data_IF_749183887715
#
_entry.id   IF_749183887715
#
_cell.length_a   1.000
_cell.length_b   1.000
_cell.length_c   1.000
_cell.angle_alpha   90.00
_cell.angle_beta   90.00
_cell.angle_gamma   90.00
#
_symmetry.space_group_name_H-M   'P 1'
#
loop_
_entity.id
_entity.type
_entity.pdbx_description
1 polymer ?
#
# COMPACT_ATOMS: atom_id res chain seq x y z
N UNK A 1 20.43 -11.02 3.75
CA UNK A 1 20.17 -12.04 3.48
C UNK A 1 21.10 -12.80 2.98
N UNK A 2 22.08 -14.04 3.64
CA UNK A 2 23.16 -14.50 3.36
C UNK A 2 22.68 -15.80 3.04
N UNK A 3 23.18 -16.50 1.38
CA UNK A 3 23.18 -17.56 1.43
C UNK A 3 24.00 -18.57 0.42
N UNK A 4 24.23 -19.59 0.24
CA UNK A 4 24.51 -20.35 0.08
C UNK A 4 24.58 -20.72 -1.97
N UNK A 5 25.26 -20.32 -2.88
CA UNK A 5 24.73 -19.96 -4.40
C UNK A 5 25.83 -21.10 -4.94
N UNK A 6 25.46 -21.93 -5.74
CA UNK A 6 26.14 -22.43 -7.02
C UNK A 6 26.74 -21.90 -7.90
N UNK A 7 28.17 -21.82 -7.92
CA UNK A 7 29.03 -21.12 -9.21
C UNK A 7 28.68 -20.87 -10.70
N UNK A 8 27.82 -21.85 -10.55
CA UNK A 8 26.79 -22.10 -11.97
C UNK A 8 26.11 -21.28 -12.12
N UNK A 9 25.01 -20.65 -11.31
CA UNK A 9 24.31 -19.62 -11.25
C UNK A 9 25.05 -18.30 -11.58
N UNK A 10 26.00 -18.30 -11.14
CA UNK A 10 26.80 -16.75 -11.58
C UNK A 10 27.85 -16.72 -12.68
N UNK A 11 27.51 -17.28 -13.66
CA UNK A 11 28.34 -17.07 -14.97
C UNK A 11 27.81 -15.52 -15.78
N UNK A 12 27.20 -15.10 -15.31
CA UNK A 12 27.15 -13.74 -16.19
C UNK A 12 27.62 -12.02 -15.08
N UNK A 13 28.19 -12.36 -14.24
CA UNK A 13 28.91 -11.38 -13.00
C UNK A 13 29.93 -11.27 -13.78
N UNK A 14 30.14 -9.64 -14.03
CA UNK A 14 32.03 -9.70 -15.03
C UNK A 14 32.58 -9.33 -13.68
N UNK A 15 33.60 -9.44 -13.73
CA UNK A 15 34.82 -9.28 -12.69
C UNK A 15 35.78 -8.34 -12.97
N UNK A 16 35.27 -6.57 -12.62
CA UNK A 16 36.26 -5.87 -12.61
C UNK A 16 37.84 -5.87 -12.41
N UNK A 17 38.75 -5.61 -12.42
CA UNK A 17 40.22 -5.09 -12.26
C UNK A 17 40.68 -4.75 -11.13
N UNK A 18 40.87 -5.61 -10.21
CA UNK A 18 41.22 -5.10 -8.61
C UNK A 18 42.58 -5.10 -8.53
N UNK A 19 43.10 -4.98 -7.01
CA UNK A 19 44.72 -4.52 -6.81
C UNK A 19 45.22 -5.73 -6.51
N UNK A 20 46.27 -6.12 -6.64
CA UNK A 20 47.16 -7.34 -6.32
C UNK A 20 47.59 -7.73 -5.10
N UNK A 21 46.88 -6.33 -4.08
CA UNK A 21 47.77 -6.65 -2.50
C UNK A 21 46.41 -7.48 -1.90
N UNK A 22 45.26 -7.19 -2.68
CA UNK A 22 43.66 -7.58 -1.92
C UNK A 22 43.33 -9.16 -2.05
N UNK A 23 44.28 -9.58 -3.34
CA UNK A 23 44.17 -11.24 -3.72
C UNK A 23 44.85 -11.99 -2.63
N UNK A 24 46.12 -11.18 -2.12
CA UNK A 24 46.73 -12.42 -1.33
C UNK A 24 46.37 -12.71 -0.14
N UNK A 25 46.03 -12.02 0.65
CA UNK A 25 45.01 -12.48 1.75
C UNK A 25 44.01 -13.08 1.71
N UNK A 26 43.01 -13.64 0.75
CA UNK A 26 42.53 -14.13 0.45
C UNK A 26 42.89 -15.21 -0.55
N UNK A 27 43.56 -15.15 -1.24
CA UNK A 27 44.64 -16.69 -1.66
C UNK A 27 44.68 -17.38 -0.02
N UNK A 28 44.78 -16.98 1.03
CA UNK A 28 45.67 -17.83 2.37
C UNK A 28 44.40 -18.58 2.53
N UNK A 29 42.81 -18.31 2.34
CA UNK A 29 41.32 -18.97 2.69
C UNK A 29 41.52 -20.78 2.19
N UNK A 30 41.20 -21.65 3.06
CA UNK A 30 41.32 -23.44 2.62
C UNK A 30 39.81 -23.44 1.66
N UNK A 31 38.67 -22.64 2.37
CA UNK A 31 37.13 -22.85 2.32
C UNK A 31 36.69 -21.95 1.52
N UNK A 32 35.69 -22.21 0.77
CA UNK A 32 34.59 -20.78 0.62
C UNK A 32 34.17 -20.15 1.84
N UNK A 33 34.33 -21.07 2.59
CA UNK A 33 33.31 -20.99 3.65
C UNK A 33 33.99 -19.98 4.74
N UNK A 34 35.79 -20.03 4.45
CA UNK A 34 36.40 -18.54 5.38
C UNK A 34 35.96 -17.22 4.56
N UNK A 35 35.56 -17.35 3.44
CA UNK A 35 35.46 -16.09 2.63
C UNK A 35 34.33 -15.53 3.39
N UNK A 36 34.29 -14.20 3.46
CA UNK A 36 33.34 -13.49 3.49
C UNK A 36 32.43 -13.16 2.29
N UNK A 37 30.61 -12.93 2.28
CA UNK A 37 29.93 -12.88 1.49
C UNK A 37 30.27 -12.13 0.51
N UNK A 38 30.06 -12.25 -0.36
CA UNK A 38 29.88 -11.60 -1.81
C UNK A 38 28.88 -10.80 -1.89
N UNK A 39 28.65 -9.73 -2.33
CA UNK A 39 26.96 -8.88 -2.44
C UNK A 39 26.92 -8.58 -4.33
N UNK A 40 25.39 -9.05 -3.94
CA UNK A 40 24.98 -8.98 -5.68
C UNK A 40 23.85 -7.91 -5.35
N UNK A 41 23.61 -7.11 -6.08
CA UNK A 41 22.56 -5.96 -6.43
C UNK A 41 21.84 -6.41 -7.72
N UNK A 42 20.56 -6.30 -7.66
CA UNK A 42 19.41 -6.05 -8.68
C UNK A 42 19.75 -5.10 -9.50
N UNK A 43 20.17 -4.88 -10.74
CA UNK A 43 20.21 -4.34 -11.71
C UNK A 43 18.54 -3.93 -12.92
N UNK A 44 17.95 -2.93 -12.92
CA UNK A 44 16.48 -2.95 -14.06
C UNK A 44 16.84 -3.09 -15.00
N UNK A 45 17.86 -3.36 -15.82
CA UNK A 45 18.10 -2.73 -16.77
C UNK A 45 19.54 -4.55 -17.11
N UNK A 46 20.36 -4.68 -16.85
CA UNK A 46 21.48 -5.77 -16.45
C UNK A 46 21.38 -6.78 -15.93
N UNK A 47 20.13 -6.78 -14.50
CA UNK A 47 19.90 -7.73 -14.08
C UNK A 47 20.65 -7.89 -13.14
N UNK A 48 21.43 -9.17 -12.39
CA UNK A 48 22.43 -9.40 -11.28
C UNK A 48 23.71 -9.08 -11.70
N UNK A 49 24.01 -8.09 -11.10
CA UNK A 49 25.48 -7.46 -10.86
C UNK A 49 26.43 -7.67 -9.52
N UNK A 50 27.54 -7.71 -9.48
CA UNK A 50 28.53 -8.19 -8.12
C UNK A 50 28.17 -6.16 -7.56
N UNK A 51 27.58 -6.13 -6.42
CA UNK A 51 28.25 -4.62 -5.74
C UNK A 51 29.71 -5.19 -5.23
N UNK A 52 30.39 -6.19 -4.62
CA UNK A 52 31.37 -6.27 -3.81
C UNK A 52 31.54 -7.72 -3.62
N UNK A 53 32.79 -7.94 -4.28
CA UNK A 53 32.99 -9.24 -3.88
C UNK A 53 34.04 -9.89 -5.13
N UNK A 54 34.78 -9.53 -6.42
CA UNK A 54 34.56 -9.56 -7.23
C UNK A 54 36.02 -10.75 -7.33
N UNK A 55 36.97 -10.11 -6.53
CA UNK A 55 38.21 -11.06 -6.16
C UNK A 55 37.77 -12.69 -5.20
N UNK A 56 36.80 -12.48 -4.73
CA UNK A 56 36.23 -13.43 -4.05
C UNK A 56 35.70 -14.52 -5.24
N UNK A 57 35.10 -14.27 -5.82
CA UNK A 57 34.37 -14.70 -6.72
C UNK A 57 35.32 -15.09 -7.83
N UNK A 58 36.57 -14.74 -8.47
CA UNK A 58 37.29 -15.24 -8.73
C UNK A 58 38.00 -16.56 -8.43
N UNK A 59 38.63 -16.16 -7.17
CA UNK A 59 39.21 -17.23 -6.76
C UNK A 59 38.71 -18.36 -6.12
N UNK A 60 37.37 -17.85 -6.06
CA UNK A 60 36.48 -19.38 -6.03
C UNK A 60 36.27 -20.14 -7.06
N UNK A 61 36.00 -19.42 -8.36
CA UNK A 61 36.37 -19.87 -9.88
C UNK A 61 37.81 -20.69 -10.10
N UNK A 62 38.69 -19.92 -9.41
CA UNK A 62 40.18 -20.35 -9.94
C UNK A 62 40.60 -21.77 -9.23
N UNK A 63 39.80 -21.59 -7.53
CA UNK A 63 40.24 -23.11 -7.30
C UNK A 63 38.71 -24.27 -6.88
N UNK A 64 38.00 -23.98 -8.32
CA UNK A 64 36.97 -25.20 -8.56
C UNK A 64 36.13 -25.65 -7.34
N UNK A 65 35.47 -24.67 -6.63
CA UNK A 65 34.46 -24.80 -5.67
C UNK A 65 33.19 -24.63 -6.79
N UNK A 66 32.34 -25.77 -6.10
CA UNK A 66 30.94 -25.59 -6.40
C UNK A 66 30.01 -24.52 -6.14
N UNK A 67 30.52 -23.66 -4.31
CA UNK A 67 29.36 -22.80 -3.65
C UNK A 67 30.00 -21.93 -3.20
N UNK A 68 30.05 -20.89 -3.05
CA UNK A 68 30.17 -19.46 -2.90
C UNK A 68 28.96 -18.89 -1.51
N UNK A 69 29.54 -18.15 -0.91
CA UNK A 69 28.22 -17.49 0.17
C UNK A 69 28.11 -15.87 -0.22
N UNK A 70 26.80 -15.70 -0.65
CA UNK A 70 26.08 -14.27 -1.41
C UNK A 70 25.11 -13.58 -0.38
N UNK A 71 25.31 -12.63 -0.16
CA UNK A 71 24.04 -11.68 -0.02
C UNK A 71 23.77 -10.92 -1.35
N UNK A 72 22.36 -10.76 -0.72
CA UNK A 72 21.44 -10.50 -1.97
C UNK A 72 21.12 -9.07 -1.41
N UNK A 73 21.27 -7.71 -2.03
CA UNK A 73 20.70 -6.35 -1.77
C UNK A 73 19.53 -6.83 -2.55
N UNK A 74 18.16 -5.70 -2.38
CA UNK A 74 17.12 -5.65 -2.21
C UNK A 74 16.03 -6.79 -3.41
N UNK A 75 16.56 -8.05 -2.60
CA UNK A 75 15.66 -9.08 -3.87
C UNK A 75 15.32 -9.68 -2.45
N UNK A 76 13.78 -9.99 -2.02
CA UNK A 76 12.96 -10.84 -1.69
C UNK A 76 13.41 -12.30 -2.10
N UNK A 77 13.00 -13.26 -1.04
CA UNK A 77 13.08 -14.96 -1.15
C UNK A 77 11.94 -15.57 -2.26
N UNK A 78 10.83 -14.43 -2.54
CA UNK A 78 10.31 -15.50 -3.66
C UNK A 78 11.10 -15.37 -5.19
N UNK A 79 11.32 -13.88 -5.29
CA UNK A 79 11.90 -13.60 -6.39
C UNK A 79 13.57 -14.43 -6.54
N UNK A 80 14.48 -14.90 -5.77
CA UNK A 80 15.46 -15.57 -5.50
C UNK A 80 15.35 -16.79 -5.60
N UNK A 81 14.11 -17.65 -5.73
CA UNK A 81 13.27 -18.56 -5.92
C UNK A 81 12.90 -18.84 -7.33
N UNK A 82 12.36 -17.47 -7.99
CA UNK A 82 12.44 -18.08 -9.35
C UNK A 82 13.87 -17.79 -10.58
N UNK A 83 14.63 -17.32 -9.64
CA UNK A 83 15.94 -17.53 -10.15
C UNK A 83 16.69 -18.88 -10.00
N UNK A 84 16.26 -19.25 -8.83
CA UNK A 84 16.41 -20.72 -8.65
C UNK A 84 18.23 -20.85 -8.32
N UNK A 85 17.76 -19.73 -6.95
CA UNK A 85 18.69 -19.42 -6.28
C UNK A 85 18.94 -20.15 -4.78
N UNK A 86 17.37 -20.18 -4.52
CA UNK A 86 16.76 -20.89 -3.71
C UNK A 86 16.16 -22.04 -3.94
N UNK A 87 16.14 -23.33 -2.99
CA UNK A 87 15.50 -24.69 -3.46
C UNK A 87 14.10 -23.99 -3.15
N UNK A 88 13.65 -24.72 -5.04
CA UNK A 88 11.95 -24.87 -4.69
C UNK A 88 11.19 -24.97 -3.21
N UNK A 89 10.73 -24.27 -2.72
CA UNK A 89 9.57 -24.68 -1.56
C UNK A 89 8.55 -25.53 -2.43
N UNK A 90 8.10 -26.27 -1.16
CA UNK A 90 6.73 -27.43 -1.98
C UNK A 90 5.56 -26.64 -2.66
N UNK A 91 5.73 -25.31 -2.80
CA UNK A 91 4.71 -24.52 -3.92
C UNK A 91 4.93 -23.85 -4.93
N UNK A 92 6.40 -24.13 -5.82
CA UNK A 92 6.70 -23.47 -6.72
C UNK A 92 6.50 -24.36 -8.08
N UNK A 93 5.50 -25.28 -8.33
CA UNK A 93 5.13 -25.48 -10.19
C UNK A 93 4.58 -24.93 -10.42
N UNK A 94 3.83 -23.73 -10.29
CA UNK A 94 3.40 -22.49 -11.43
C UNK A 94 3.66 -21.88 -11.79
N UNK A 95 5.12 -21.34 -11.91
CA UNK A 95 5.93 -20.42 -12.72
C UNK A 95 6.62 -20.69 -13.61
N UNK A 96 7.56 -21.89 -13.68
CA UNK A 96 7.95 -22.86 -15.00
C UNK A 96 7.20 -23.27 -15.90
N UNK A 97 5.79 -23.39 -15.87
CA UNK A 97 4.93 -23.40 -16.67
C UNK A 97 4.40 -22.68 -17.32
N UNK A 98 4.62 -21.28 -17.21
CA UNK A 98 4.18 -20.50 -17.54
C UNK A 98 4.99 -19.59 -18.99
N UNK A 99 6.03 -20.23 -18.66
CA UNK A 99 7.35 -19.94 -19.89
C UNK A 99 7.67 -20.92 -21.24
N UNK A 100 6.79 -21.67 -21.35
CA UNK A 100 6.83 -23.02 -21.99
C UNK A 100 6.06 -23.63 -23.12
N UNK A 101 4.70 -22.93 -23.35
CA UNK A 101 3.60 -23.09 -24.09
C UNK A 101 3.61 -22.32 -25.42
N UNK A 102 3.75 -23.23 -26.49
CA UNK A 102 3.46 -22.37 -27.82
C UNK A 102 2.24 -23.27 -28.30
N UNK A 103 1.08 -22.93 -28.67
CA UNK A 103 -0.10 -23.05 -29.47
C UNK A 103 -0.59 -24.25 -28.47
N UNK A 104 -2.12 -23.79 -28.63
CA UNK A 104 -3.41 -23.97 -28.75
C UNK A 104 -4.40 -23.70 -27.51
N UNK A 105 -6.26 -23.34 -28.40
CA UNK A 105 -6.55 -23.03 -26.90
C UNK A 105 -7.73 -24.09 -26.46
N UNK A 106 -6.94 -24.08 -24.94
CA UNK A 106 -7.74 -24.70 -24.47
C UNK A 106 -8.68 -24.31 -23.25
N UNK A 107 -10.30 -24.56 -23.38
CA UNK A 107 -10.94 -24.12 -22.56
C UNK A 107 -10.34 -23.10 -21.21
N UNK A 108 -11.08 -22.15 -21.05
CA UNK A 108 -10.25 -21.29 -19.52
C UNK A 108 -10.17 -21.75 -18.61
N UNK A 109 -8.94 -21.71 -17.80
CA UNK A 109 -8.81 -22.40 -16.40
C UNK A 109 -10.50 -22.24 -15.70
N UNK A 110 -10.72 -21.17 -15.25
CA UNK A 110 -12.04 -21.15 -14.65
C UNK A 110 -12.61 -21.93 -15.03
N UNK A 111 -13.20 -22.60 -16.39
CA UNK A 111 -14.17 -23.65 -16.55
C UNK A 111 -13.64 -24.91 -16.25
N UNK A 112 -12.27 -24.82 -16.61
CA UNK A 112 -11.90 -26.35 -16.18
C UNK A 112 -12.19 -26.66 -14.19
N UNK A 113 -11.54 -25.81 -13.73
CA UNK A 113 -11.88 -25.71 -12.26
C UNK A 113 -13.30 -25.68 -11.68
N UNK A 114 -14.20 -24.96 -12.49
CA UNK A 114 -15.98 -24.81 -12.43
C UNK A 114 -16.53 -26.68 -12.51
N UNK A 115 -15.87 -27.26 -13.41
CA UNK A 115 -16.63 -28.94 -13.92
C UNK A 115 -15.41 -29.42 -12.78
N UNK A 116 -14.34 -29.62 -12.53
CA UNK A 116 -13.74 -30.29 -11.03
C UNK A 116 -14.50 -30.12 -10.14
N UNK A 117 -15.04 -28.42 -9.69
CA UNK A 117 -15.91 -28.54 -8.30
C UNK A 117 -17.30 -28.89 -8.38
N UNK A 118 -17.81 -29.13 -9.60
CA UNK A 118 -19.06 -29.63 -9.76
C UNK A 118 -19.14 -30.96 -9.88
N UNK A 119 -18.21 -31.53 -9.90
CA UNK A 119 -18.24 -32.96 -9.98
C UNK A 119 -17.55 -33.32 -8.48
N UNK A 120 -16.78 -32.96 -8.17
CA UNK A 120 -16.40 -33.08 -6.72
C UNK A 120 -17.78 -32.49 -5.27
N UNK A 121 -19.13 -32.58 -5.63
CA UNK A 121 -20.12 -31.78 -4.84
C UNK A 121 -19.99 -31.37 -4.12
N UNK A 122 -18.75 -30.20 -4.50
CA UNK A 122 -18.35 -29.26 -3.74
C UNK A 122 -19.30 -27.66 -4.02
N UNK A 123 -20.15 -27.34 -3.00
CA UNK A 123 -20.80 -26.24 -2.51
C UNK A 123 -20.22 -25.06 -3.21
N UNK A 124 -19.81 -24.56 -4.40
CA UNK A 124 -18.98 -23.01 -4.98
C UNK A 124 -19.69 -21.75 -4.05
N UNK A 125 -20.84 -22.27 -3.47
CA UNK A 125 -21.13 -20.74 -3.10
C UNK A 125 -20.76 -20.31 -1.55
N UNK A 126 -20.09 -21.37 -0.45
CA UNK A 126 -19.59 -21.41 1.11
C UNK A 126 -17.90 -21.16 0.37
N UNK A 127 -17.83 -21.07 -0.43
CA UNK A 127 -16.39 -21.01 -0.42
C UNK A 127 -16.27 -19.86 -1.63
N UNK A 128 -16.98 -19.05 -1.91
CA UNK A 128 -17.07 -17.13 -2.60
C UNK A 128 -16.88 -16.23 -1.20
N UNK A 129 -17.60 -17.13 -0.29
CA UNK A 129 -17.87 -16.16 1.23
C UNK A 129 -16.91 -16.38 1.36
N UNK A 130 -15.87 -17.37 1.87
CA UNK A 130 -15.01 -17.50 2.32
C UNK A 130 -13.43 -17.02 1.76
N UNK A 131 -13.47 -16.86 0.47
CA UNK A 131 -12.75 -16.36 -0.42
C UNK A 131 -12.44 -14.81 -0.33
N UNK A 132 -13.66 -14.26 0.13
CA UNK A 132 -13.80 -12.37 -0.06
C UNK A 132 -13.57 -12.46 1.27
N UNK A 133 -13.51 -12.74 1.91
CA UNK A 133 -13.00 -12.57 3.82
C UNK A 133 -11.11 -12.75 3.63
N UNK A 134 -10.74 -13.51 2.95
CA UNK A 134 -9.35 -13.65 2.94
C UNK A 134 -8.56 -12.58 2.10
N UNK A 135 -9.18 -12.45 0.83
CA UNK A 135 -8.59 -11.53 -0.16
C UNK A 135 -8.93 -10.30 0.56
N UNK A 136 -10.06 -9.36 1.01
CA UNK A 136 -10.03 -7.93 1.38
C UNK A 136 -8.90 -7.96 2.63
N UNK A 137 -8.66 -8.83 3.59
CA UNK A 137 -7.76 -8.51 4.66
C UNK A 137 -6.44 -8.79 4.47
N UNK A 138 -5.86 -9.51 3.04
CA UNK A 138 -4.93 -9.56 3.01
C UNK A 138 -4.47 -8.18 1.63
N UNK A 139 -5.58 -7.56 0.83
CA UNK A 139 -5.58 -6.26 0.01
C UNK A 139 -5.06 -5.51 1.15
N UNK A 140 -5.69 -5.25 2.56
CA UNK A 140 -5.78 -4.43 3.47
C UNK A 140 -4.37 -4.89 4.24
N UNK A 141 -3.78 -5.77 4.15
CA UNK A 141 -2.54 -5.85 4.73
C UNK A 141 -1.65 -5.62 3.41
N UNK A 142 -1.98 -5.66 2.52
CA UNK A 142 -0.67 -5.27 1.33
C UNK A 142 -1.05 -4.03 0.98
N UNK A 143 -1.69 -3.62 1.66
CA UNK A 143 -2.43 -1.69 1.52
C UNK A 143 -1.57 -0.87 2.18
N UNK A 144 -1.41 -1.92 3.76
CA UNK A 144 -0.53 -1.09 4.71
C UNK A 144 1.34 -1.61 4.51
N UNK A 145 1.57 -2.38 3.77
CA UNK A 145 2.63 -2.98 3.41
C UNK A 145 3.61 -1.98 2.06
N UNK A 146 2.41 -1.28 1.57
CA UNK A 146 2.76 -0.61 0.07
C UNK A 146 2.53 0.86 0.29
N UNK A 147 2.43 1.57 1.26
CA UNK A 147 2.43 2.45 1.70
C UNK A 147 3.11 2.81 2.93
N UNK A 148 3.87 2.05 3.24
CA UNK A 148 5.05 1.88 4.34
C UNK A 148 6.40 2.91 3.72
N UNK A 149 6.03 3.79 2.69
CA UNK A 149 7.00 4.66 2.53
C UNK A 149 7.47 5.54 3.60
N UNK A 150 9.12 5.26 3.91
CA UNK A 150 9.39 5.36 4.88
C UNK A 150 8.60 6.44 5.85
N UNK A 151 8.00 5.93 7.51
CA UNK A 151 7.91 6.97 8.42
C UNK A 151 8.99 8.05 8.26
N UNK A 152 8.89 9.29 7.77
CA UNK A 152 9.76 10.47 8.40
C UNK A 152 9.72 10.35 9.59
N UNK A 153 10.54 9.27 10.53
CA UNK A 153 11.18 9.62 11.72
C UNK A 153 11.25 11.15 12.38
N UNK A 154 10.08 11.91 13.16
CA UNK A 154 10.65 13.30 13.23
C UNK A 154 11.92 12.91 14.00
N UNK A 155 13.20 13.64 12.84
CA UNK A 155 14.27 13.62 14.09
C UNK A 155 14.12 14.61 15.38
N UNK A 156 14.40 13.99 16.41
CA UNK A 156 14.62 14.73 17.14
C UNK A 156 14.73 16.27 17.82
N UNK A 157 16.20 16.02 16.81
CA UNK A 157 17.01 17.09 16.58
C UNK A 157 16.01 18.40 15.88
N UNK A 158 15.40 18.30 14.86
CA UNK A 158 14.22 19.14 14.27
C UNK A 158 13.21 19.49 15.26
N UNK A 159 12.59 18.75 15.86
CA UNK A 159 11.28 19.18 17.13
C UNK A 159 11.86 19.61 18.34
N UNK A 160 13.09 19.70 18.98
CA UNK A 160 13.88 20.47 19.99
C UNK A 160 14.44 21.49 19.15
N UNK A 161 15.02 21.93 17.99
CA UNK A 161 15.32 23.25 17.54
C UNK A 161 14.49 24.22 17.89
N UNK A 162 13.23 23.53 16.83
CA UNK A 162 11.91 24.60 17.08
C UNK A 162 11.36 24.62 18.06
N UNK A 163 11.20 23.70 18.93
CA UNK A 163 11.24 24.32 20.80
C UNK A 163 11.82 25.12 21.06
N UNK A 164 13.48 25.06 20.72
CA UNK A 164 14.44 26.33 21.41
C UNK A 164 13.97 27.70 20.80
N UNK A 165 13.93 27.62 19.30
CA UNK A 165 13.37 28.84 18.70
C UNK A 165 12.00 29.47 19.41
N UNK A 166 11.23 28.84 19.65
CA UNK A 166 9.87 29.35 20.03
C UNK A 166 10.08 29.56 21.57
N UNK A 167 11.03 29.01 22.43
CA UNK A 167 10.66 29.28 23.63
C UNK A 167 11.96 30.35 23.97
N UNK A 168 13.32 30.45 23.17
CA UNK A 168 14.44 30.89 23.74
C UNK A 168 15.29 30.45 24.52
N UNK A 169 15.24 28.68 24.64
CA UNK A 169 15.95 28.39 26.07
C UNK A 169 16.10 26.45 25.30
N UNK A 170 16.92 25.98 25.76
CA UNK A 170 17.50 24.75 25.26
C UNK A 170 16.34 23.67 25.67
N UNK A 171 15.96 22.11 25.02
CA UNK A 171 14.71 21.47 25.57
C UNK A 171 15.39 20.80 26.79
N UNK A 172 15.07 20.63 27.90
CA UNK A 172 15.67 20.10 28.93
C UNK A 172 15.28 18.70 29.25
N UNK A 173 13.83 18.43 28.75
CA UNK A 173 12.93 17.20 28.85
C UNK A 173 11.90 16.62 27.55
N UNK A 174 12.10 15.31 27.14
CA UNK A 174 11.25 15.12 25.91
C UNK A 174 10.42 14.18 27.00
N UNK A 175 8.72 14.21 27.04
CA UNK A 175 7.86 13.17 27.46
C UNK A 175 6.85 12.66 26.61
N UNK A 176 7.46 11.12 26.48
CA UNK A 176 5.95 11.15 26.35
C UNK A 176 4.50 10.18 26.54
N UNK A 177 3.68 10.78 25.92
CA UNK A 177 1.99 10.98 26.41
C UNK A 177 1.59 9.64 25.99
N UNK A 178 0.70 8.72 26.26
CA UNK A 178 -0.01 8.27 25.74
C UNK A 178 -1.61 8.15 25.38
N UNK A 179 -1.61 8.62 24.17
CA UNK A 179 -2.89 9.16 23.87
C UNK A 179 -4.08 7.82 23.42
N UNK A 180 -5.62 7.96 24.00
CA UNK A 180 -5.97 6.83 23.37
C UNK A 180 -6.79 6.70 22.34
N UNK A 181 -7.11 6.33 21.26
CA UNK A 181 -7.79 7.05 20.53
C UNK A 181 -9.35 6.06 20.19
N UNK A 182 -10.04 6.50 20.07
CA UNK A 182 -11.53 5.30 20.04
C UNK A 182 -12.10 6.08 18.70
N UNK A 183 -12.12 4.57 17.75
CA UNK A 183 -12.72 4.72 16.63
C UNK A 183 -14.09 3.69 16.58
N UNK A 184 -15.08 4.46 15.90
CA UNK A 184 -16.34 3.32 16.12
C UNK A 184 -15.82 2.07 15.44
N UNK A 185 -15.97 0.91 15.94
CA UNK A 185 -15.97 -0.72 16.05
C UNK A 185 -17.22 -1.15 14.55
N UNK A 186 -18.26 -0.48 14.60
CA UNK A 186 -19.36 -0.59 13.86
C UNK A 186 -19.81 0.77 13.06
N UNK A 187 -20.05 0.40 11.81
CA UNK A 187 -20.59 1.44 10.69
C UNK A 187 -21.81 0.73 9.95
N UNK A 188 -23.12 1.49 9.45
CA UNK A 188 -23.58 1.21 9.08
C UNK A 188 -23.53 1.46 7.20
N UNK A 189 -22.69 0.67 6.30
CA UNK A 189 -23.04 1.11 4.66
C UNK A 189 -24.39 1.82 4.28
N UNK A 190 -23.72 2.69 3.44
CA UNK A 190 -24.54 3.73 3.05
C UNK A 190 -24.57 3.31 1.36
N UNK A 191 -23.28 2.99 1.02
CA UNK A 191 -23.23 3.07 -0.94
C UNK A 191 -21.75 3.53 -0.87
N UNK A 192 -21.71 3.11 -2.14
CA UNK A 192 -20.02 3.94 -2.89
C UNK A 192 -20.39 5.17 -3.00
N UNK A 193 -19.32 6.26 -2.73
CA UNK A 193 -19.66 7.70 -2.76
C UNK A 193 -19.76 7.37 -4.34
N UNK A 194 -20.22 8.35 -4.91
CA UNK A 194 -20.13 9.23 -6.30
C UNK A 194 -18.86 10.26 -6.12
N UNK A 195 -19.69 11.22 -5.19
CA UNK A 195 -19.05 13.10 -5.16
C UNK A 195 -19.31 13.80 -4.10
N UNK A 196 -18.90 14.35 -3.89
CA UNK A 196 -18.89 15.75 -3.18
C UNK A 196 -19.03 17.27 -3.49
N UNK A 197 -20.07 17.83 -3.48
CA UNK A 197 -19.39 19.26 -3.76
C UNK A 197 -19.57 20.04 -2.77
N UNK A 198 -18.39 21.14 -2.78
CA UNK A 198 -17.81 21.13 -1.55
C UNK A 198 -17.58 23.20 -1.98
N UNK A 199 -18.74 23.98 -1.40
CA UNK A 199 -18.42 25.24 -1.73
C UNK A 199 -17.25 26.19 -1.45
N UNK A 200 -16.10 26.69 -2.56
CA UNK A 200 -15.81 27.54 -2.45
C UNK A 200 -15.68 29.11 -2.64
N UNK A 201 -15.60 29.85 -2.07
CA UNK A 201 -16.14 31.41 -1.94
C UNK A 201 -17.37 31.62 -1.74
N UNK A 202 -18.46 32.83 -2.31
CA UNK A 202 -19.66 32.76 -1.76
C UNK A 202 -20.06 31.89 -2.45
N UNK A 203 -20.21 31.89 -3.60
CA UNK A 203 -21.38 30.61 -4.47
C UNK A 203 -20.75 29.81 -5.30
N UNK A 204 -19.04 29.56 -5.59
CA UNK A 204 -18.59 28.56 -6.20
C UNK A 204 -18.70 27.02 -5.85
N UNK A 205 -19.31 26.09 -6.10
CA UNK A 205 -19.70 24.98 -6.00
C UNK A 205 -18.56 24.07 -6.80
N UNK A 206 -17.02 23.27 -5.68
CA UNK A 206 -16.05 22.32 -6.51
C UNK A 206 -16.37 20.96 -6.22
N UNK A 207 -16.72 20.00 -7.40
CA UNK A 207 -17.15 18.94 -7.42
C UNK A 207 -15.91 18.01 -6.89
N UNK A 208 -16.30 17.12 -5.97
CA UNK A 208 -14.99 15.85 -5.76
C UNK A 208 -15.37 14.45 -6.35
N UNK A 209 -14.82 14.04 -6.92
CA UNK A 209 -15.21 12.63 -7.35
C UNK A 209 -13.73 11.84 -6.58
N UNK A 210 -14.33 10.80 -5.64
CA UNK A 210 -12.86 10.21 -4.89
C UNK A 210 -12.89 9.07 -6.39
N UNK A 211 -11.34 8.75 -6.47
CA UNK A 211 -10.73 7.79 -6.94
C UNK A 211 -11.26 5.99 -6.32
N UNK A 212 -11.70 5.33 -7.02
CA UNK A 212 -11.75 3.83 -6.31
C UNK A 212 -12.76 3.56 -6.04
N UNK A 213 -13.07 2.40 -4.97
CA UNK A 213 -14.20 2.26 -4.20
C UNK A 213 -13.97 3.00 -2.59
N UNK A 214 -14.43 3.96 -2.94
CA UNK A 214 -15.25 4.81 -1.50
C UNK A 214 -16.26 4.37 -1.57
N UNK A 215 -16.62 3.97 0.22
CA UNK A 215 -17.42 3.62 0.91
C UNK A 215 -17.82 4.82 1.63
N UNK A 216 -19.33 5.45 1.58
CA UNK A 216 -20.09 6.14 2.69
C UNK A 216 -20.51 5.38 3.99
N UNK A 217 -20.43 5.67 4.65
CA UNK A 217 -20.92 4.90 5.73
C UNK A 217 -21.19 5.77 7.13
N UNK A 218 -22.03 5.32 8.34
CA UNK A 218 -22.68 6.29 9.17
C UNK A 218 -22.40 5.28 10.34
N UNK A 219 -22.05 6.05 11.42
CA UNK A 219 -22.67 5.64 12.78
C UNK A 219 -23.68 4.95 13.19
N UNK A 220 -24.08 4.01 14.16
CA UNK A 220 -24.93 3.69 14.71
C UNK A 220 -26.19 4.27 15.10
N UNK A 221 -25.74 5.51 15.81
CA UNK A 221 -26.80 6.84 16.10
C UNK A 221 -27.24 7.87 14.81
N UNK A 222 -26.54 7.63 13.53
CA UNK A 222 -26.96 7.96 12.20
C UNK A 222 -26.31 9.55 12.07
N UNK A 223 -25.90 9.95 13.09
CA UNK A 223 -25.49 11.53 13.23
C UNK A 223 -24.14 11.56 12.96
N UNK A 224 -22.96 10.45 12.26
CA UNK A 224 -22.26 11.42 11.72
C UNK A 224 -21.27 10.03 10.47
N UNK A 225 -21.25 10.55 9.33
CA UNK A 225 -20.34 10.20 8.55
C UNK A 225 -19.41 10.29 8.04
N UNK A 226 -18.92 8.88 7.69
CA UNK A 226 -17.53 8.18 7.45
C UNK A 226 -17.37 8.32 5.83
N UNK A 227 -15.74 8.18 5.30
CA UNK A 227 -15.62 7.94 4.28
C UNK A 227 -14.56 6.99 4.53
N UNK A 228 -15.37 5.55 3.71
CA UNK A 228 -14.06 4.47 4.14
C UNK A 228 -13.98 3.38 2.79
N UNK A 229 -12.39 2.70 2.88
CA UNK A 229 -11.67 1.89 1.94
C UNK A 229 -11.52 3.01 0.65
N UNK A 230 -11.59 2.69 -0.68
CA UNK A 230 -10.94 3.23 -2.17
C UNK A 230 -9.29 4.05 -1.46
N UNK A 231 -9.25 5.00 -2.74
CA UNK A 231 -8.26 5.90 -2.78
C UNK A 231 -9.38 7.36 -2.51
N UNK A 232 -8.65 8.01 -1.43
CA UNK A 232 -9.20 9.36 -0.86
C UNK A 232 -8.33 10.13 -0.97
N UNK A 233 -6.67 10.12 -1.76
CA UNK A 233 -5.87 10.95 -1.73
C UNK A 233 -6.05 11.93 -2.84
N UNK A 234 -6.21 12.79 -2.38
CA UNK A 234 -5.94 14.44 -3.60
C UNK A 234 -4.67 15.03 -4.03
N UNK A 235 -4.93 14.91 -5.28
CA UNK A 235 -3.48 15.71 -5.80
C UNK A 235 -3.36 16.76 -5.35
N UNK A 236 -1.95 17.30 -5.62
CA UNK A 236 -1.70 18.83 -5.55
C UNK A 236 -2.84 20.03 -5.94
N UNK A 237 -3.26 19.51 -7.40
CA UNK A 237 -4.13 20.53 -8.00
C UNK A 237 -5.24 20.74 -7.29
N UNK A 238 -5.65 19.19 -7.03
CA UNK A 238 -7.33 19.17 -5.82
C UNK A 238 -6.91 20.16 -4.68
N UNK A 239 -5.72 20.10 -4.40
CA UNK A 239 -5.64 21.17 -3.03
C UNK A 239 -5.11 22.37 -3.32
N UNK A 240 -4.79 22.81 -4.49
CA UNK A 240 -4.66 23.99 -4.71
C UNK A 240 -6.49 24.58 -5.20
N UNK A 241 -7.19 23.97 -5.90
CA UNK A 241 -8.82 24.39 -5.85
C UNK A 241 -9.39 24.56 -4.65
N UNK A 242 -9.05 23.91 -3.69
CA UNK A 242 -9.74 23.92 -2.11
C UNK A 242 -8.72 25.18 -1.49
N UNK A 243 -7.87 25.85 -2.26
CA UNK A 243 -7.39 26.78 -1.13
C UNK A 243 -6.13 26.57 -0.68
N UNK A 244 -5.51 25.55 -0.64
CA UNK A 244 -4.64 25.01 0.31
C UNK A 244 -3.20 25.25 0.09
N UNK A 245 -2.98 25.87 0.42
CA UNK A 245 -1.27 26.67 0.29
C UNK A 245 -0.09 25.55 0.18
N UNK A 246 0.56 25.23 -0.93
CA UNK A 246 1.40 24.04 -0.40
C UNK A 246 2.71 23.73 -0.47
N UNK A 247 2.98 25.48 0.04
CA UNK A 247 4.31 25.79 0.80
C UNK A 247 3.86 25.56 2.47
N UNK A 248 2.83 25.59 2.89
CA UNK A 248 2.23 25.15 4.29
C UNK A 248 2.31 23.70 4.55
N UNK A 249 3.51 23.00 4.84
CA UNK A 249 3.45 21.76 5.59
C UNK A 249 2.64 21.45 6.86
N UNK A 250 0.94 21.28 6.19
CA UNK A 250 0.31 21.09 7.66
C UNK A 250 -0.60 19.39 7.40
N UNK A 251 -0.74 18.93 8.34
CA UNK A 251 -1.34 18.09 8.77
C UNK A 251 -2.66 17.36 8.18
N UNK A 252 -3.33 18.85 9.12
CA UNK A 252 -4.88 18.67 8.59
C UNK A 252 -5.30 20.01 7.29
N UNK A 253 -6.46 19.59 6.43
CA UNK A 253 -6.75 20.95 5.69
C UNK A 253 -8.20 20.94 5.66
N UNK A 254 -8.85 22.09 6.23
CA UNK A 254 -10.11 22.32 6.14
C UNK A 254 -10.04 22.54 4.33
N UNK A 255 -11.42 22.11 3.50
CA UNK A 255 -11.42 22.11 2.22
C UNK A 255 -12.52 22.81 1.98
N UNK A 256 -13.85 23.06 2.73
CA UNK A 256 -14.44 24.23 2.78
C UNK A 256 -16.06 23.58 3.21
N UNK A 257 -16.94 24.05 3.25
CA UNK A 257 -18.14 23.81 3.45
C UNK A 257 -19.02 22.71 2.39
N UNK A 258 -19.12 21.37 2.89
CA UNK A 258 -19.94 20.24 1.97
C UNK A 258 -21.44 20.47 1.76
N UNK A 259 -21.36 21.69 0.67
CA UNK A 259 -23.17 21.66 0.31
C UNK A 259 -23.78 20.10 -0.16
N UNK A 260 -23.25 19.13 -0.95
CA UNK A 260 -23.63 18.06 -1.50
C UNK A 260 -23.10 16.77 -1.61
N UNK A 261 -24.11 15.81 -1.23
CA UNK A 261 -23.43 14.12 -1.63
C UNK A 261 -24.06 13.33 -2.22
N UNK A 262 -23.58 12.59 -2.77
CA UNK A 262 -23.75 11.63 -4.03
C UNK A 262 -23.12 10.40 -3.59
N UNK A 263 -24.56 9.46 -3.90
CA UNK A 263 -24.00 7.95 -3.60
C UNK A 263 -24.50 6.94 -4.01
N UNK A 264 -23.94 5.84 -4.97
CA UNK A 264 -24.25 4.66 -5.34
C UNK A 264 -24.49 3.63 -4.58
N UNK A 265 -26.24 3.05 -4.21
CA UNK A 265 -26.84 2.36 -3.38
C UNK A 265 -28.33 1.85 -3.87
N UNK A 266 -28.75 0.71 -3.23
CA UNK A 266 -29.56 0.09 -3.70
C UNK A 266 -30.98 0.33 -2.82
N UNK A 267 -31.91 0.87 -2.39
CA UNK A 267 -33.10 1.18 -1.22
C UNK A 267 -34.03 0.83 -1.58
N UNK A 268 -34.68 -0.16 -0.30
CA UNK A 268 -36.22 -0.76 -0.33
C UNK A 268 -37.39 -0.11 -0.98
N UNK A 269 -37.56 1.58 -0.84
CA UNK A 269 -38.16 1.87 -1.65
C UNK A 269 -38.31 2.16 -2.82
N UNK A 270 -36.98 1.90 -3.43
CA UNK A 270 -36.60 1.80 -5.41
C UNK A 270 -36.58 0.43 -5.95
N UNK A 271 -37.60 -0.14 -5.05
CA UNK A 271 -37.28 -1.91 -5.08
C UNK A 271 -35.94 -2.22 -5.54
N UNK A 272 -34.90 -2.12 -4.99
CA UNK A 272 -33.82 -2.02 -4.69
C UNK A 272 -32.97 -2.18 -6.36
N UNK A 273 -33.42 -1.12 -7.04
CA UNK A 273 -33.08 -0.67 -8.47
C UNK A 273 -30.83 -0.02 -7.92
N UNK A 274 -30.29 -0.38 -8.43
CA UNK A 274 -29.32 0.54 -7.93
C UNK A 274 -29.36 1.71 -8.74
N UNK A 275 -29.18 3.06 -8.51
CA UNK A 275 -29.42 4.37 -8.22
C UNK A 275 -28.40 4.94 -7.48
N UNK A 276 -28.08 6.28 -8.02
CA UNK A 276 -27.13 7.17 -7.51
C UNK A 276 -28.21 8.32 -6.44
N UNK A 277 -27.85 8.22 -5.67
CA UNK A 277 -29.01 9.11 -4.89
C UNK A 277 -28.16 10.57 -4.34
N UNK A 278 -28.33 11.74 -4.49
CA UNK A 278 -27.87 12.52 -4.28
C UNK A 278 -28.50 13.93 -3.27
N UNK A 279 -28.14 13.94 -2.16
CA UNK A 279 -28.32 15.08 -1.20
C UNK A 279 -27.86 15.70 -0.92
N UNK A 280 -28.33 17.24 -0.62
CA UNK A 280 -27.84 18.36 -0.34
C UNK A 280 -28.29 18.57 1.11
N UNK A 281 -26.73 18.90 2.02
CA UNK A 281 -26.72 19.00 2.98
C UNK A 281 -27.45 20.87 3.73
N UNK A 282 -27.91 21.09 4.78
CA UNK A 282 -28.31 22.03 5.08
C UNK A 282 -29.49 22.79 4.87
N UNK A 283 -30.28 21.67 3.69
CA UNK A 283 -31.74 21.98 3.81
C UNK A 283 -32.28 22.23 5.32
N UNK A 284 -33.42 23.25 5.04
CA UNK A 284 -34.20 23.47 5.91
C UNK A 284 -34.22 24.29 6.89
N UNK A 285 -32.17 25.25 6.81
CA UNK A 285 -31.82 25.97 7.57
C UNK A 285 -30.75 25.81 8.19
N UNK A 286 -30.77 23.97 8.06
CA UNK A 286 -29.54 23.20 8.60
C UNK A 286 -28.09 24.04 8.27
N UNK A 287 -27.17 23.66 9.61
CA UNK A 287 -25.61 24.24 9.37
C UNK A 287 -25.04 23.14 8.00
N UNK A 288 -24.43 23.55 7.09
CA UNK A 288 -23.37 22.49 6.56
C UNK A 288 -22.28 22.25 7.15
N UNK A 289 -22.17 20.83 6.82
CA UNK A 289 -20.77 20.26 7.57
C UNK A 289 -19.51 20.82 6.62
N UNK A 290 -18.28 20.57 7.60
CA UNK A 290 -17.24 21.25 6.65
C UNK A 290 -16.45 19.71 5.78
N UNK A 291 -16.22 19.89 4.83
CA UNK A 291 -15.10 18.86 4.42
C UNK A 291 -14.04 19.03 5.15
N UNK A 292 -13.19 17.97 5.51
CA UNK A 292 -11.88 17.88 5.92
C UNK A 292 -10.84 17.05 5.34
N UNK A 293 -9.65 17.36 5.05
CA UNK A 293 -8.56 16.48 4.48
C UNK A 293 -7.52 16.03 5.45
N UNK A 294 -7.20 14.70 6.00
CA UNK A 294 -5.90 14.33 6.55
C UNK A 294 -4.86 13.87 6.04
N UNK A 295 -4.01 14.82 5.69
CA UNK A 295 -2.79 14.90 4.64
C UNK A 295 -1.65 13.50 4.70
N UNK A 296 -1.70 12.70 6.42
CA UNK A 296 -0.86 11.95 6.82
C UNK A 296 -1.84 10.56 6.45
N UNK A 297 -2.99 10.45 6.52
CA UNK A 297 -3.51 9.09 6.62
C UNK A 297 -4.54 9.02 4.94
N UNK A 298 -4.34 10.18 4.62
CA UNK A 298 -4.79 10.24 3.17
C UNK A 298 -6.50 10.14 2.96
N UNK A 299 -7.07 10.78 3.86
CA UNK A 299 -8.50 10.00 4.41
C UNK A 299 -9.06 11.46 4.10
N UNK A 300 -10.26 11.35 3.88
CA UNK A 300 -11.30 12.70 4.08
C UNK A 300 -12.27 12.42 4.89
N UNK A 301 -12.83 13.72 6.08
CA UNK A 301 -13.92 13.48 6.81
C UNK A 301 -14.54 14.47 7.33
N UNK A 302 -16.07 14.20 7.24
CA UNK A 302 -16.81 15.70 7.76
C UNK A 302 -16.62 15.83 9.03
N UNK A 303 -16.84 17.19 9.36
CA UNK A 303 -17.24 17.86 10.86
C UNK A 303 -18.06 18.70 11.00
N UNK A 304 -18.90 18.43 11.83
CA UNK A 304 -20.41 19.19 12.36
C UNK A 304 -21.19 19.13 11.20
N UNK A 305 -21.95 20.58 10.78
CA UNK A 305 -23.25 19.96 10.19
C UNK A 305 -24.43 19.49 10.64
N UNK A 306 -26.00 19.35 10.55
CA UNK A 306 -27.37 19.21 11.47
C UNK A 306 -27.63 18.39 10.76
N UNK A 307 -27.00 17.55 10.23
CA UNK A 307 -27.09 16.23 9.02
C UNK A 307 -27.48 14.93 10.10
N UNK A 308 -28.68 14.35 9.66
CA UNK A 308 -28.72 12.67 10.62
C UNK A 308 -29.12 12.21 9.15
N UNK A 309 -29.04 10.50 9.02
CA UNK A 309 -29.04 9.88 8.09
C UNK A 309 -30.14 8.93 8.44
N UNK A 310 -31.73 8.86 7.80
CA UNK A 310 -32.85 8.22 7.68
C UNK A 310 -32.61 7.07 6.53
N UNK A 311 -33.43 6.27 6.70
CA UNK A 311 -34.02 5.60 5.82
C UNK A 311 -34.43 5.96 4.23
N UNK A 312 -34.67 7.08 4.06
CA UNK A 312 -35.42 8.03 2.82
C UNK A 312 -33.97 8.58 2.63
N UNK A 313 -33.22 8.75 3.58
CA UNK A 313 -31.45 9.57 3.11
C UNK A 313 -31.01 10.28 4.24
N UNK A 314 -30.22 11.10 3.82
CA UNK A 314 -29.72 12.02 4.58
C UNK A 314 -30.60 13.48 4.40
N UNK A 315 -30.85 13.83 5.76
CA UNK A 315 -31.57 14.99 6.26
C UNK A 315 -31.04 15.63 7.08
N UNK A 316 -31.42 16.98 7.30
CA UNK A 316 -30.88 17.92 8.26
C UNK A 316 -31.94 17.96 9.36
#
# INVERSE_FOLDING_TARGET
MTITVPLSKLKNVRAERWSAERAKKIRQAKSWQDLPPIRIAWHRSNGLQLSDGHHRLAIARERGWSHIKVNFEGLGQAKLRALGMLPAGRRANGLLDLLRRKKAPTKSRAQQMRDAFRSAGVDTEALRSGLRRTKEDSLYRLYRRKNGRRRRRNTEASAAALSEAFHGRPVRQVRDVAEVFFEPDQLADLGRLVELGVLVGEDDVLTLTPRGNVRVAATPSAGQIYFVGGDQALSLEDLKKFGANPRLEKDHLQLGPCQTIAYHTSKAFHRFEPSDYEHEFGEEGGDLPTLCYDVRSRKLYLVGGSYVVKPEGIVN
#
